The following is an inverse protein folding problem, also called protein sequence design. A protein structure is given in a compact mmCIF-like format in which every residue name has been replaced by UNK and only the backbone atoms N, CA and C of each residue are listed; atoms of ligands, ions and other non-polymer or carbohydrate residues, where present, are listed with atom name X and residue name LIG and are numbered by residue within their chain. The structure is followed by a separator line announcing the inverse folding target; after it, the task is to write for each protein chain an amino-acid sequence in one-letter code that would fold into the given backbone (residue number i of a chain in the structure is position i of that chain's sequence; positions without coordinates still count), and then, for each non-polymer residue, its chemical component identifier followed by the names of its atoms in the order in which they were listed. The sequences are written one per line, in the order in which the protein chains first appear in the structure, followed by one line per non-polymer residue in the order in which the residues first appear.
data_IF_220430738169
#
_entry.id   IF_220430738169
#
_cell.length_a   1.000
_cell.length_b   1.000
_cell.length_c   1.000
_cell.angle_alpha   90.00
_cell.angle_beta   90.00
_cell.angle_gamma   90.00
#
_symmetry.space_group_name_H-M   'P 1'
#
loop_
_entity.id
_entity.type
_entity.pdbx_description
1 polymer ?
#
# COMPACT_ATOMS: atom_id res chain seq x y z
N UNK A 1 -9.71 -33.17 6.99
CA UNK A 1 -8.16 -33.24 7.24
C UNK A 1 -8.29 -31.31 7.78
N UNK A 2 -7.84 -31.78 9.24
CA UNK A 2 -7.46 -30.56 9.92
C UNK A 2 -6.90 -29.22 9.06
N UNK A 3 -7.59 -27.82 8.86
CA UNK A 3 -6.80 -26.78 8.07
C UNK A 3 -5.35 -26.59 8.75
N UNK A 4 -4.52 -26.13 8.03
CA UNK A 4 -3.21 -26.03 8.43
C UNK A 4 -3.13 -24.46 9.37
N UNK A 5 -2.21 -24.51 10.26
CA UNK A 5 -2.54 -23.61 11.40
C UNK A 5 -1.66 -22.16 10.22
N UNK A 6 -2.65 -20.62 10.08
CA UNK A 6 -2.46 -19.78 9.34
C UNK A 6 -1.52 -18.92 10.04
N UNK A 7 -1.18 -18.34 11.33
CA UNK A 7 -1.07 -17.29 12.32
C UNK A 7 0.52 -17.12 12.02
N UNK A 8 0.61 -16.29 11.19
CA UNK A 8 2.09 -15.73 11.28
C UNK A 8 2.23 -14.07 12.03
N UNK A 9 3.95 -14.27 12.48
CA UNK A 9 4.07 -13.14 12.85
C UNK A 9 3.89 -12.06 11.92
N UNK A 10 3.45 -10.36 12.14
CA UNK A 10 3.76 -9.28 11.46
C UNK A 10 5.18 -9.04 10.07
N UNK A 11 6.30 -10.03 10.71
CA UNK A 11 7.64 -9.36 10.39
C UNK A 11 7.87 -10.73 9.11
N UNK A 12 6.48 -11.69 8.78
CA UNK A 12 7.13 -12.71 7.99
C UNK A 12 6.36 -12.39 6.62
N UNK A 13 5.98 -10.97 6.55
CA UNK A 13 5.46 -10.75 5.07
C UNK A 13 6.15 -10.47 4.39
N UNK A 14 7.35 -10.33 4.68
CA UNK A 14 8.64 -10.30 4.02
C UNK A 14 8.88 -11.71 3.36
N UNK A 15 8.56 -13.20 3.51
CA UNK A 15 8.54 -14.13 2.74
C UNK A 15 6.94 -14.16 1.81
N UNK A 16 6.12 -13.38 2.18
CA UNK A 16 5.21 -13.64 1.21
C UNK A 16 4.70 -12.54 -0.11
N UNK A 17 5.62 -11.51 0.55
CA UNK A 17 5.47 -10.10 -0.44
C UNK A 17 6.66 -9.85 -0.53
N UNK A 18 6.90 -9.78 -2.04
CA UNK A 18 8.55 -9.70 -2.61
C UNK A 18 8.78 -8.27 -3.27
N UNK A 19 10.06 -7.85 -3.56
CA UNK A 19 10.37 -7.22 -4.78
C UNK A 19 9.52 -7.13 -6.01
N UNK A 20 8.39 -6.38 -6.66
CA UNK A 20 8.24 -6.23 -7.75
C UNK A 20 6.56 -7.00 -7.98
N UNK A 21 6.20 -7.57 -6.69
CA UNK A 21 4.69 -8.06 -6.62
C UNK A 21 3.50 -7.13 -6.90
N UNK A 22 2.36 -7.69 -7.54
CA UNK A 22 1.17 -7.13 -7.44
C UNK A 22 0.54 -7.16 -6.36
N UNK A 23 0.27 -6.32 -5.35
CA UNK A 23 -0.63 -6.03 -4.63
C UNK A 23 -2.08 -5.44 -4.03
N UNK A 24 -3.06 -6.33 -3.85
CA UNK A 24 -4.09 -5.56 -3.75
C UNK A 24 -4.19 -4.93 -2.15
N UNK A 25 -4.43 -3.71 -1.89
CA UNK A 25 -4.59 -3.20 -0.75
C UNK A 25 -6.53 -3.23 -0.36
N UNK A 26 -6.86 -3.79 0.36
CA UNK A 26 -8.20 -3.70 1.01
C UNK A 26 -8.12 -2.53 2.02
N UNK A 27 -9.43 -1.86 2.35
CA UNK A 27 -9.89 -0.56 3.42
C UNK A 27 -10.68 -0.14 1.94
N UNK A 28 -11.39 0.86 2.39
CA UNK A 28 -12.23 1.95 2.17
C UNK A 28 -12.38 3.04 3.32
N UNK A 29 -12.60 4.36 2.65
CA UNK A 29 -12.67 5.75 2.92
C UNK A 29 -11.12 5.93 4.23
N UNK A 30 -12.00 5.82 5.68
CA UNK A 30 -11.27 5.75 6.44
C UNK A 30 -10.83 4.58 7.52
N UNK A 31 -11.75 3.45 7.13
CA UNK A 31 -11.75 1.97 7.70
C UNK A 31 -11.23 0.94 7.46
N UNK A 32 -10.48 0.30 8.09
CA UNK A 32 -9.76 -1.40 7.79
C UNK A 32 -8.75 -0.83 6.83
N UNK A 33 -7.53 0.23 6.79
CA UNK A 33 -6.40 0.01 5.67
C UNK A 33 -6.04 -1.01 6.57
N UNK A 34 -4.53 -1.67 5.91
CA UNK A 34 -3.79 -2.89 6.35
C UNK A 34 -2.47 -1.55 7.13
N UNK A 35 -2.85 -1.17 8.14
CA UNK A 35 -1.81 -0.18 8.03
C UNK A 35 -0.32 -0.81 8.62
N UNK A 36 -0.60 -1.80 9.51
CA UNK A 36 0.40 -2.82 9.78
C UNK A 36 0.98 -3.28 8.90
N UNK A 37 0.61 -3.90 7.97
CA UNK A 37 1.33 -4.48 6.90
C UNK A 37 2.06 -2.98 6.02
N UNK A 38 1.22 -2.28 6.15
CA UNK A 38 1.92 -1.12 5.17
C UNK A 38 2.93 -0.50 5.64
N UNK A 39 3.33 -0.40 6.76
CA UNK A 39 4.05 0.37 7.66
C UNK A 39 5.37 -1.16 8.16
N UNK A 40 5.05 -2.12 7.73
CA UNK A 40 6.21 -3.54 7.52
C UNK A 40 6.53 -3.25 6.10
N UNK A 41 5.99 -2.73 5.40
CA UNK A 41 6.54 -3.50 3.75
C UNK A 41 7.23 -2.12 3.46
N UNK A 42 7.14 -0.74 4.18
CA UNK A 42 7.58 -0.09 4.01
C UNK A 42 9.57 0.06 4.93
N UNK A 43 9.05 -0.33 6.49
CA UNK A 43 10.22 -0.84 7.11
C UNK A 43 11.07 -1.80 6.71
N UNK A 44 10.74 -3.07 5.94
CA UNK A 44 11.07 -4.17 5.00
C UNK A 44 12.13 -3.75 3.93
N UNK A 45 11.90 -2.46 3.34
CA UNK A 45 11.74 -2.02 2.14
C UNK A 45 12.02 -2.68 0.99
N UNK A 46 10.87 -2.88 0.93
CA UNK A 46 10.15 -3.68 -0.10
C UNK A 46 9.67 -2.90 -1.28
N UNK A 47 10.19 -2.79 -2.60
CA UNK A 47 10.20 -1.63 -3.30
C UNK A 47 9.55 -2.27 -4.37
N UNK A 48 9.17 -1.88 -5.85
CA UNK A 48 8.85 -1.76 -7.24
C UNK A 48 7.42 -2.18 -7.32
N UNK A 49 6.60 -1.99 -6.21
CA UNK A 49 5.29 -3.11 -6.01
C UNK A 49 4.33 -2.32 -6.93
N UNK A 50 3.42 -3.22 -7.53
CA UNK A 50 2.23 -2.78 -8.10
C UNK A 50 1.10 -3.11 -7.19
N UNK A 51 0.39 -1.60 -6.63
CA UNK A 51 -0.94 -1.63 -5.94
C UNK A 51 -1.97 -1.47 -6.54
N UNK A 52 -2.82 -2.22 -6.28
CA UNK A 52 -4.33 -2.32 -6.80
C UNK A 52 -5.01 -1.61 -5.64
N UNK A 53 -5.75 -0.92 -5.86
CA UNK A 53 -7.05 -0.35 -4.66
C UNK A 53 -8.24 -0.11 -5.74
N UNK A 54 -9.50 -0.18 -4.74
CA UNK A 54 -10.40 0.49 -5.36
C UNK A 54 -10.77 2.06 -4.63
N UNK A 55 -10.79 1.95 -3.44
CA UNK A 55 -10.69 3.31 -2.46
C UNK A 55 -9.02 3.55 -1.55
N UNK A 56 -8.17 4.04 -2.12
CA UNK A 56 -7.11 4.22 -1.77
C UNK A 56 -7.28 5.83 -0.77
N UNK A 57 -6.52 5.44 0.32
CA UNK A 57 -6.30 6.63 1.12
C UNK A 57 -4.94 6.63 1.73
N UNK A 58 -4.66 6.75 3.08
CA UNK A 58 -3.47 7.13 3.86
C UNK A 58 -2.37 5.66 3.83
N UNK A 59 -2.95 4.62 3.24
CA UNK A 59 -2.03 3.54 2.90
C UNK A 59 -0.88 3.75 1.78
N UNK A 60 -1.91 3.93 0.32
CA UNK A 60 -1.31 4.35 -0.61
C UNK A 60 -0.62 5.43 -0.58
N UNK A 61 -0.82 6.92 0.46
CA UNK A 61 -0.12 7.99 0.34
C UNK A 61 1.35 7.57 0.69
N UNK A 62 1.49 7.00 2.02
CA UNK A 62 2.58 6.21 2.74
C UNK A 62 3.36 5.15 1.74
N UNK A 63 3.02 4.54 1.11
CA UNK A 63 3.78 3.46 -0.13
C UNK A 63 4.17 4.71 -1.13
N UNK A 64 3.68 5.36 -1.50
CA UNK A 64 4.09 6.13 -2.55
C UNK A 64 5.36 7.28 -1.80
N UNK A 65 5.17 7.75 -0.78
CA UNK A 65 6.12 8.91 -0.25
C UNK A 65 7.50 7.60 0.07
N UNK A 66 7.35 6.74 0.26
CA UNK A 66 7.98 5.46 0.98
C UNK A 66 8.75 5.08 -0.25
N UNK A 67 8.35 5.66 -1.54
CA UNK A 67 8.78 5.09 -2.90
C UNK A 67 8.96 3.47 -2.84
N UNK A 68 7.45 2.77 -2.83
CA UNK A 68 7.49 1.65 -2.55
C UNK A 68 7.11 0.92 -3.71
N UNK A 69 5.99 2.14 -4.40
CA UNK A 69 5.41 1.71 -5.86
C UNK A 69 6.32 1.82 -7.05
N UNK A 70 5.82 1.05 -8.18
CA UNK A 70 6.47 1.16 -9.02
C UNK A 70 5.35 1.34 -10.27
N UNK A 71 4.03 0.74 -10.18
CA UNK A 71 2.90 1.43 -10.35
C UNK A 71 1.98 1.16 -8.83
N UNK A 72 0.37 1.83 -10.12
CA UNK A 72 -0.66 1.87 -9.10
C UNK A 72 -1.79 2.43 -10.04
N UNK A 73 -2.62 0.75 -9.81
CA UNK A 73 -3.96 0.48 -9.95
C UNK A 73 -4.97 1.14 -9.10
N UNK A 74 -5.54 2.46 -9.58
CA UNK A 74 -6.62 3.19 -8.78
C UNK A 74 -8.16 3.62 -8.77
N UNK A 75 -9.00 3.53 -8.47
CA UNK A 75 -10.41 4.74 -8.92
C UNK A 75 -10.55 5.71 -7.69
N UNK A 76 -9.78 5.79 -7.27
CA UNK A 76 -9.85 6.96 -6.19
C UNK A 76 -8.45 6.83 -5.21
N UNK A 77 -8.18 8.31 -5.12
CA UNK A 77 -7.08 8.35 -3.30
C UNK A 77 -7.44 9.69 -3.05
N UNK A 78 -7.82 9.95 -1.76
CA UNK A 78 -8.11 10.49 -0.76
C UNK A 78 -7.87 10.24 0.36
N UNK A 79 -7.38 11.76 1.44
CA UNK A 79 -7.50 11.60 2.85
C UNK A 79 -9.62 12.27 3.18
N UNK A 80 -9.96 12.17 2.23
CA UNK A 80 -11.26 12.31 3.05
C UNK A 80 -11.38 13.70 3.52
N UNK A 81 -11.95 13.49 5.10
CA UNK A 81 -11.93 15.18 5.45
C UNK A 81 -10.74 15.81 5.97
N UNK A 82 -9.64 15.37 5.22
CA UNK A 82 -8.57 15.98 5.57
C UNK A 82 -7.41 16.24 4.37
N UNK A 83 -8.60 16.31 3.23
CA UNK A 83 -7.94 16.74 2.04
C UNK A 83 -7.53 15.76 1.14
N UNK A 84 -6.50 16.35 0.11
CA UNK A 84 -5.84 15.61 -1.07
C UNK A 84 -4.37 14.77 -0.07
N UNK A 85 -4.73 13.77 -0.72
CA UNK A 85 -3.10 13.03 -0.58
C UNK A 85 -2.40 13.38 -1.20
N UNK A 86 -0.99 13.78 -0.47
CA UNK A 86 0.18 14.90 -1.02
C UNK A 86 1.03 14.13 -2.05
N UNK A 87 1.16 13.15 -1.25
CA UNK A 87 2.35 12.43 -2.16
C UNK A 87 2.13 11.71 -3.16
N UNK A 88 0.31 11.46 -3.11
CA UNK A 88 -0.29 11.04 -4.55
C UNK A 88 -0.70 11.97 -5.52
N UNK A 89 -0.92 13.42 -5.51
CA UNK A 89 -1.15 14.61 -5.83
C UNK A 89 0.42 15.08 -6.37
N UNK A 90 1.56 14.85 -5.12
CA UNK A 90 2.90 15.22 -5.86
C UNK A 90 3.24 14.02 -7.03
N UNK A 91 3.26 12.91 -6.94
CA UNK A 91 3.32 12.13 -8.22
C UNK A 91 2.35 12.24 -9.21
N UNK A 92 1.47 12.44 -9.08
CA UNK A 92 0.84 12.67 -10.66
C UNK A 92 0.92 14.06 -11.11
N UNK A 93 1.50 15.08 -10.06
CA UNK A 93 2.02 16.41 -11.12
C UNK A 93 3.01 16.65 -11.13
N UNK A 94 4.06 16.05 -11.03
CA UNK A 94 5.08 15.47 -10.96
C UNK A 94 5.97 14.75 -11.99
N UNK A 95 4.82 14.12 -12.79
CA UNK A 95 4.86 13.67 -14.08
C UNK A 95 5.48 11.85 -12.90
N UNK A 96 5.51 11.19 -12.52
CA UNK A 96 5.45 9.57 -12.09
C UNK A 96 6.00 9.80 -10.83
N UNK A 97 5.61 8.35 -10.53
CA UNK A 97 5.74 7.20 -9.05
C UNK A 97 7.69 7.37 -8.47
N UNK A 98 7.77 8.08 -7.41
CA UNK A 98 9.30 8.28 -7.09
C UNK A 98 10.12 6.95 -7.07
#
# INVERSE_FOLDING_TARGET
MPAENKVAKLPDITKIIKDGDRVAVGGSWLGSHPMAIIREIIRSKIKNLTAITVVGSIDIDMLIGAGCLSRLMFSFVSMEAFGLAPNFRRAIEKEGLP
#
